data_IF_574842152880
#
_entry.id   IF_574842152880
#
_cell.length_a   1.000
_cell.length_b   1.000
_cell.length_c   1.000
_cell.angle_alpha   90.00
_cell.angle_beta   90.00
_cell.angle_gamma   90.00
#
_symmetry.space_group_name_H-M   'P 1'
#
loop_
_entity.id
_entity.type
_entity.pdbx_description
1 polymer ?
#
# COMPACT_ATOMS: atom_id res chain seq x y z
N UNK A 1 15.70 1.29 1.15
CA UNK A 1 15.34 -0.05 1.74
C UNK A 1 13.69 -0.59 1.29
N UNK A 2 13.95 -2.05 1.19
CA UNK A 2 12.39 -2.66 1.46
C UNK A 2 12.23 -3.09 2.00
N UNK A 3 10.33 -3.03 2.67
CA UNK A 3 10.12 -3.77 4.29
C UNK A 3 9.69 -5.00 3.67
N UNK A 4 10.09 -6.39 4.26
CA UNK A 4 9.86 -7.37 4.30
C UNK A 4 7.90 -7.55 4.24
N UNK A 5 7.85 -7.09 3.34
CA UNK A 5 5.93 -7.29 3.28
C UNK A 5 5.23 -8.37 2.85
N UNK A 6 4.36 -8.90 3.19
CA UNK A 6 4.15 -10.76 2.06
C UNK A 6 4.07 -10.06 0.77
N UNK A 7 4.26 -11.07 -0.05
CA UNK A 7 3.87 -10.94 -1.14
C UNK A 7 2.45 -12.09 -1.79
N UNK A 8 1.70 -11.43 -1.77
CA UNK A 8 0.14 -11.27 -2.03
C UNK A 8 -0.59 -11.44 -3.00
N UNK A 9 -0.95 -12.40 -4.19
CA UNK A 9 -1.43 -12.14 -5.34
C UNK A 9 -2.92 -11.78 -5.06
N UNK A 10 -3.80 -11.63 -5.72
CA UNK A 10 -5.13 -11.13 -4.96
C UNK A 10 -5.82 -12.35 -5.62
N UNK A 11 -6.76 -13.26 -4.89
CA UNK A 11 -7.58 -14.08 -5.11
C UNK A 11 -8.70 -14.03 -6.25
N UNK A 12 -9.38 -12.76 -5.94
CA UNK A 12 -10.27 -12.57 -7.46
C UNK A 12 -10.29 -11.17 -7.81
N UNK A 13 -10.30 -10.81 -8.97
CA UNK A 13 -10.21 -9.65 -10.04
C UNK A 13 -10.33 -8.07 -8.91
N UNK A 14 -11.24 -8.20 -7.89
CA UNK A 14 -11.69 -6.94 -6.95
C UNK A 14 -11.33 -6.81 -5.63
N UNK A 15 -10.46 -8.24 -5.49
CA UNK A 15 -9.78 -8.12 -3.60
C UNK A 15 -8.50 -7.57 -3.58
N UNK A 16 -7.60 -6.39 -4.73
CA UNK A 16 -6.21 -5.92 -4.62
C UNK A 16 -6.09 -5.00 -3.05
N UNK A 17 -7.20 -5.02 -2.85
CA UNK A 17 -7.82 -4.18 -1.61
C UNK A 17 -7.57 -5.49 -0.02
N UNK A 18 -7.78 -6.45 -0.40
CA UNK A 18 -8.03 -7.16 0.80
C UNK A 18 -6.38 -7.92 0.65
N UNK A 19 -5.54 -8.04 -0.61
CA UNK A 19 -4.31 -8.64 -0.99
C UNK A 19 -3.52 -7.94 -0.04
N UNK A 20 -4.19 -6.41 -0.49
CA UNK A 20 -2.57 -5.18 0.46
C UNK A 20 -3.21 -5.47 2.09
N UNK A 21 -4.18 -5.44 2.46
CA UNK A 21 -4.06 -5.83 4.05
C UNK A 21 -3.87 -6.96 4.23
N UNK A 22 -4.10 -7.81 3.44
CA UNK A 22 -2.97 -9.16 4.10
C UNK A 22 -1.63 -9.08 4.21
N UNK A 23 -1.45 -8.31 3.08
CA UNK A 23 0.20 -7.91 3.20
C UNK A 23 0.66 -7.10 4.31
N UNK A 24 -0.04 -6.10 4.91
CA UNK A 24 0.08 -5.04 5.31
C UNK A 24 0.12 -5.65 6.94
N UNK A 25 -0.99 -6.46 7.50
CA UNK A 25 -1.09 -7.38 8.14
C UNK A 25 -0.16 -8.42 8.56
N UNK A 26 0.25 -9.03 7.41
CA UNK A 26 1.74 -9.73 8.11
C UNK A 26 2.79 -8.99 8.22
N UNK A 27 3.04 -8.03 7.79
CA UNK A 27 4.17 -6.96 8.21
C UNK A 27 4.18 -6.59 9.81
N UNK A 28 2.93 -6.28 10.34
CA UNK A 28 2.54 -5.05 11.14
C UNK A 28 2.74 -6.60 12.41
N UNK A 29 2.24 -7.59 12.25
CA UNK A 29 2.26 -8.58 13.05
C UNK A 29 3.46 -9.31 13.69
N UNK A 30 4.40 -9.32 12.57
CA UNK A 30 5.54 -10.22 12.16
C UNK A 30 6.89 -9.28 12.63
N UNK A 31 6.41 -8.03 12.13
CA UNK A 31 7.72 -7.06 12.37
C UNK A 31 7.63 -5.91 13.38
N UNK A 32 6.37 -5.44 13.48
CA UNK A 32 6.20 -4.31 14.17
C UNK A 32 5.52 -4.95 15.55
N UNK A 33 5.00 -5.82 16.27
CA UNK A 33 4.65 -6.40 17.21
C UNK A 33 2.99 -5.89 17.50
N UNK A 34 2.59 -6.07 16.63
CA UNK A 34 1.14 -5.68 16.98
C UNK A 34 0.31 -6.23 15.32
N UNK A 35 -0.68 -6.21 16.12
CA UNK A 35 -2.31 -6.61 14.83
C UNK A 35 -2.42 -8.43 14.59
N UNK A 36 -3.10 -8.92 14.13
CA UNK A 36 -3.19 -10.08 13.42
C UNK A 36 -2.86 -10.20 12.20
N UNK A 37 -2.26 -11.58 11.90
CA UNK A 37 -2.41 -12.16 10.20
C UNK A 37 -3.75 -12.70 10.40
N UNK A 38 -4.28 -12.11 8.69
CA UNK A 38 -5.45 -12.49 8.00
C UNK A 38 -5.68 -12.68 6.40
N UNK A 39 -6.17 -13.89 6.21
CA UNK A 39 -6.43 -13.86 4.89
C UNK A 39 -7.11 -13.28 4.27
N UNK A 40 -6.92 -12.93 2.74
CA UNK A 40 -7.70 -12.16 1.70
C UNK A 40 -9.12 -12.76 2.38
N UNK A 41 -9.91 -14.25 2.31
CA UNK A 41 -11.00 -14.26 2.61
C UNK A 41 -11.41 -13.74 3.83
N UNK A 42 -10.62 -14.06 4.93
CA UNK A 42 -10.70 -13.46 6.32
C UNK A 42 -11.26 -11.94 6.43
N UNK A 43 -10.57 -11.36 5.81
CA UNK A 43 -11.01 -9.98 5.50
C UNK A 43 -12.11 -9.41 4.43
N UNK A 44 -12.51 -10.25 3.36
CA UNK A 44 -13.75 -9.76 2.80
C UNK A 44 -14.73 -10.48 3.23
N UNK A 45 -14.78 -11.33 4.28
CA UNK A 45 -15.85 -11.97 5.08
C UNK A 45 -16.26 -11.41 5.98
N UNK A 46 -15.09 -10.53 6.99
CA UNK A 46 -15.56 -9.75 7.66
C UNK A 46 -16.19 -8.08 7.28
N UNK A 47 -15.61 -7.69 6.09
CA UNK A 47 -16.44 -6.75 5.51
C UNK A 47 -18.09 -6.85 4.57
N UNK A 48 -17.91 -7.96 3.93
CA UNK A 48 -19.12 -8.57 3.93
C UNK A 48 -20.08 -9.18 3.98
N UNK A 49 -19.99 -9.78 5.02
CA UNK A 49 -20.07 -11.41 5.67
C UNK A 49 -20.11 -12.19 4.77
N UNK A 50 -19.76 -12.05 3.44
CA UNK A 50 -19.82 -13.27 2.74
C UNK A 50 -18.45 -13.23 1.74
N UNK A 51 -18.05 -14.25 0.60
CA UNK A 51 -17.45 -14.15 0.50
C UNK A 51 -17.70 -13.55 -1.67
N UNK A 52 -17.37 -12.37 -1.62
CA UNK A 52 -18.35 -11.49 -2.41
C UNK A 52 -16.95 -11.13 -3.64
N UNK A 53 -16.81 -10.77 -4.77
CA UNK A 53 -16.05 -10.59 -5.98
C UNK A 53 -16.64 -9.32 -6.03
N UNK A 54 -16.05 -8.09 -5.25
CA UNK A 54 -16.36 -6.72 -4.97
C UNK A 54 -15.57 -5.93 -4.64
N UNK A 55 -15.04 -4.66 -5.15
CA UNK A 55 -14.24 -3.68 -4.47
C UNK A 55 -14.40 -2.73 -3.19
N UNK A 56 -13.77 -2.72 -2.75
CA UNK A 56 -13.72 -1.86 -1.39
C UNK A 56 -13.64 -0.33 -1.62
N UNK A 57 -14.47 0.00 -0.59
CA UNK A 57 -13.62 1.67 -0.30
C UNK A 57 -12.42 1.85 0.48
N UNK A 58 -11.52 2.59 0.77
CA UNK A 58 -10.50 3.00 1.85
C UNK A 58 -11.03 3.17 3.33
N UNK A 59 -12.39 3.37 3.46
CA UNK A 59 -13.06 3.58 4.89
C UNK A 59 -13.30 2.03 5.16
N UNK A 60 -13.62 0.94 4.02
CA UNK A 60 -13.44 -0.50 4.28
C UNK A 60 -11.87 -1.43 4.63
N UNK A 61 -11.24 -0.84 3.97
CA UNK A 61 -9.84 -1.03 3.88
C UNK A 61 -9.13 -0.55 5.75
N UNK A 62 -9.51 0.45 6.11
CA UNK A 62 -9.13 1.40 7.21
C UNK A 62 -10.18 0.27 8.49
N UNK A 63 -11.54 0.01 8.05
CA UNK A 63 -11.86 -0.90 9.44
C UNK A 63 -11.47 -2.03 9.17
N UNK A 64 -10.84 -3.15 8.28
CA UNK A 64 -10.39 -4.48 8.11
C UNK A 64 -9.15 -4.36 8.89
N UNK A 65 -8.35 -3.25 8.42
CA UNK A 65 -6.99 -3.33 9.42
C UNK A 65 -7.30 -2.82 10.98
N UNK A 66 -8.19 -2.32 11.18
CA UNK A 66 -8.76 -1.74 12.53
C UNK A 66 -9.11 -3.28 13.20
N UNK A 67 -10.28 -3.78 12.40
CA UNK A 67 -10.54 -4.98 13.08
C UNK A 67 -9.48 -5.79 13.44
N UNK A 68 -8.27 -6.21 12.85
CA UNK A 68 -7.60 -7.21 12.48
C UNK A 68 -6.19 -6.52 13.99
N UNK A 69 -6.32 -5.42 14.49
CA UNK A 69 -5.77 -4.55 15.19
C UNK A 69 -4.52 -3.98 14.34
N UNK A 70 -5.03 -3.16 13.50
CA UNK A 70 -3.56 -2.30 13.01
C UNK A 70 -4.42 -1.02 12.83
N UNK A 71 -4.29 -0.10 13.54
CA UNK A 71 -4.15 1.69 13.21
C UNK A 71 -3.82 2.18 12.05
N UNK A 72 -5.12 2.66 11.36
CA UNK A 72 -4.75 3.69 9.98
C UNK A 72 -5.31 4.53 9.89
N UNK A 73 -4.90 6.07 9.42
CA UNK A 73 -5.12 7.42 8.92
C UNK A 73 -4.65 7.57 7.61
N UNK A 74 -5.46 8.47 6.51
CA UNK A 74 -5.26 9.47 5.42
C UNK A 74 -4.09 10.16 5.68
N UNK A 75 -3.00 10.12 4.90
CA UNK A 75 -1.67 10.44 4.35
C UNK A 75 -2.23 12.11 3.79
N UNK A 76 -1.87 13.24 4.18
CA UNK A 76 -2.18 14.32 3.41
C UNK A 76 -1.40 14.82 3.02
N UNK A 77 -0.74 15.35 2.10
CA UNK A 77 0.64 16.46 0.99
C UNK A 77 0.58 17.15 2.46
N UNK A 78 1.69 17.20 2.71
CA UNK A 78 2.07 18.68 3.52
C UNK A 78 2.20 19.63 2.61
N UNK A 79 2.58 19.50 1.16
CA UNK A 79 2.61 21.07 0.64
C UNK A 79 2.20 20.18 -0.77
N UNK A 80 1.35 21.34 -1.71
CA UNK A 80 1.16 21.23 -3.13
C UNK A 80 0.11 20.25 -2.93
N UNK A 81 -0.67 19.02 -3.89
CA UNK A 81 -1.28 18.25 -4.25
C UNK A 81 -1.21 17.11 -4.46
N UNK A 82 0.23 16.37 -3.81
CA UNK A 82 0.70 14.97 -3.88
C UNK A 82 1.70 14.65 -2.52
N UNK A 83 1.32 13.48 -2.03
CA UNK A 83 2.41 12.79 -1.17
C UNK A 83 3.69 13.19 -1.95
N UNK A 84 4.19 13.54 -0.95
CA UNK A 84 5.73 13.33 -1.52
C UNK A 84 6.63 13.12 -1.09
N UNK A 85 7.77 12.32 -1.98
CA UNK A 85 8.50 11.34 -1.36
C UNK A 85 9.19 11.58 -0.10
N UNK A 86 9.39 12.81 0.20
CA UNK A 86 9.33 12.60 1.78
C UNK A 86 8.87 11.99 2.53
N UNK A 87 7.73 12.31 2.37
CA UNK A 87 6.67 11.98 3.42
C UNK A 87 6.84 10.13 3.36
N UNK A 88 6.62 9.53 2.34
CA UNK A 88 6.73 8.16 1.62
C UNK A 88 7.34 7.70 2.35
N UNK A 89 9.07 8.59 2.46
CA UNK A 89 10.68 8.18 2.74
C UNK A 89 10.32 8.21 4.58
N UNK A 90 9.84 9.57 4.95
CA UNK A 90 9.57 9.33 6.58
C UNK A 90 8.79 8.01 7.43
N UNK A 91 7.88 7.37 6.33
CA UNK A 91 6.71 6.45 6.63
C UNK A 91 7.51 5.14 6.52
N UNK A 92 8.39 4.76 5.40
CA UNK A 92 9.19 3.81 5.28
C UNK A 92 10.00 3.11 5.93
N UNK A 93 11.25 4.45 5.94
CA UNK A 93 12.34 4.11 6.71
C UNK A 93 12.47 4.77 7.83
N UNK A 94 11.66 5.90 8.38
CA UNK A 94 12.14 6.34 9.56
C UNK A 94 11.44 5.71 10.77
N UNK A 95 10.02 5.54 10.01
CA UNK A 95 8.61 4.60 11.20
C UNK A 95 8.68 3.45 10.59
N UNK A 96 9.38 2.42 9.80
CA UNK A 96 9.75 1.64 9.44
C UNK A 96 8.14 0.82 9.45
N UNK A 97 7.45 1.34 8.86
CA UNK A 97 5.60 1.45 8.40
C UNK A 97 5.15 1.22 6.88
N UNK A 98 4.58 0.09 6.24
CA UNK A 98 4.39 0.64 5.26
C UNK A 98 3.32 1.14 5.33
N UNK A 99 2.74 1.57 3.67
CA UNK A 99 1.35 2.76 3.36
C UNK A 99 0.94 1.62 2.57
N UNK A 100 -0.52 1.57 2.66
CA UNK A 100 -1.75 1.06 1.54
C UNK A 100 -1.87 2.71 0.79
N UNK A 101 -1.80 2.04 -0.33
CA UNK A 101 -1.95 3.66 -1.84
C UNK A 101 -3.15 2.40 -2.43
N UNK A 102 -3.80 3.75 -2.49
CA UNK A 102 -5.09 3.77 -3.59
C UNK A 102 -4.24 4.26 -5.08
N UNK A 103 -3.98 3.54 -6.35
CA UNK A 103 -3.61 4.12 -7.77
C UNK A 103 -4.95 4.05 -7.82
N UNK A 104 -4.18 4.34 -9.69
CA UNK A 104 -4.94 4.47 -10.92
C UNK A 104 -4.66 3.63 -11.58
N UNK A 105 -4.83 2.75 -12.48
CA UNK A 105 -3.89 1.82 -13.38
C UNK A 105 -5.36 1.27 -14.46
N UNK A 106 -5.20 2.73 -15.22
CA UNK A 106 -6.70 2.23 -15.71
C UNK A 106 -8.06 1.70 -15.30
N UNK A 107 -8.19 1.54 -13.96
CA UNK A 107 -8.95 1.20 -12.95
C UNK A 107 -8.59 1.60 -11.99
N UNK A 108 -9.08 1.77 -10.55
CA UNK A 108 -8.69 1.72 -8.79
C UNK A 108 -8.17 0.49 -8.71
N UNK A 109 -6.77 0.67 -8.44
CA UNK A 109 -6.23 -0.33 -7.60
C UNK A 109 -5.65 0.28 -5.85
N UNK A 110 -5.44 -1.19 -5.93
CA UNK A 110 -4.76 -1.26 -3.93
C UNK A 110 -3.62 -1.74 -4.00
N UNK A 111 -2.80 -1.32 -3.63
CA UNK A 111 -1.35 -1.85 -3.75
C UNK A 111 -1.00 -1.32 -2.21
N UNK A 112 0.65 -1.95 -1.69
CA UNK A 112 1.11 -1.80 -0.66
C UNK A 112 2.77 -0.67 -0.86
N UNK A 113 2.85 0.25 -0.84
CA UNK A 113 4.40 1.33 -0.71
C UNK A 113 4.90 0.17 0.52
N UNK A 114 6.10 -0.40 0.14
CA UNK A 114 6.91 -1.06 1.14
C UNK A 114 8.27 -0.81 1.01
N UNK A 115 8.71 0.33 0.29
CA UNK A 115 9.93 0.34 -0.14
C UNK A 115 10.49 1.71 -0.74
N UNK A 116 11.76 2.38 -0.25
CA UNK A 116 11.87 3.85 -1.29
C UNK A 116 13.62 3.46 -1.20
N UNK A 117 14.20 4.16 -2.62
CA UNK A 117 15.22 4.26 -2.68
C UNK A 117 15.43 5.15 -3.86
N UNK A 118 16.98 5.84 -3.28
CA UNK A 118 17.26 6.81 -4.60
C UNK A 118 18.62 6.69 -4.92
N UNK A 119 19.00 6.84 -6.46
CA UNK A 119 19.93 6.80 -7.04
C UNK A 119 20.34 7.67 -8.00
N UNK A 120 21.48 7.57 -8.68
CA UNK A 120 22.03 8.86 -9.18
C UNK A 120 21.66 8.10 -10.98
N UNK A 121 21.14 8.15 -12.08
CA UNK A 121 21.28 7.56 -13.60
C UNK A 121 22.22 8.10 -14.01
N UNK A 122 22.62 6.87 -15.29
CA UNK A 122 24.05 7.45 -15.70
C UNK A 122 24.48 8.45 -16.35
N UNK A 123 23.08 9.67 -16.58
CA UNK A 123 23.52 10.85 -17.30
C UNK A 123 23.45 12.08 -15.71
N UNK A 124 23.79 11.27 -14.61
CA UNK A 124 23.59 12.26 -13.17
C UNK A 124 22.34 12.90 -12.76
N UNK A 125 21.60 12.57 -13.17
CA UNK A 125 19.92 12.68 -12.57
C UNK A 125 19.63 11.85 -11.52
N UNK A 126 19.12 12.64 -10.26
CA UNK A 126 18.49 11.69 -9.14
C UNK A 126 17.34 11.13 -9.67
N UNK A 127 16.99 9.83 -9.17
CA UNK A 127 16.17 9.06 -9.82
C UNK A 127 15.23 8.54 -8.23
N UNK A 128 14.31 8.81 -7.70
CA UNK A 128 13.36 8.10 -6.56
C UNK A 128 12.44 7.23 -7.31
N UNK A 129 13.08 6.34 -6.48
CA UNK A 129 12.23 4.72 -6.85
C UNK A 129 11.37 4.08 -5.94
N UNK A 130 10.37 3.91 -5.41
CA UNK A 130 9.54 3.21 -4.86
C UNK A 130 9.39 1.95 -4.86
N UNK A 131 9.10 0.87 -3.92
CA UNK A 131 8.75 -0.52 -3.92
C UNK A 131 7.13 -0.48 -3.91
N UNK A 132 6.31 -1.19 -4.30
CA UNK A 132 5.05 -1.53 -4.57
C UNK A 132 4.85 -3.00 -4.50
N UNK A 133 4.42 -3.40 -3.52
CA UNK A 133 3.73 -5.07 -3.54
C UNK A 133 2.43 -4.74 -4.14
N UNK A 134 2.37 -5.59 -5.64
CA UNK A 134 1.05 -4.99 -6.34
C UNK A 134 0.40 -6.56 -6.51
N UNK A 135 -0.90 -6.53 -5.94
CA UNK A 135 -1.70 -8.24 -5.97
C UNK A 135 -1.64 -8.77 -7.24
N UNK A 136 -2.12 -7.62 -8.41
CA UNK A 136 -2.26 -8.38 -9.40
C UNK A 136 -1.44 -9.24 -10.10
N UNK A 137 -0.11 -9.22 -9.59
CA UNK A 137 1.22 -9.75 -10.14
C UNK A 137 1.29 -10.55 -8.75
N UNK A 138 1.15 -10.12 -7.59
CA UNK A 138 1.21 -10.77 -6.56
C UNK A 138 3.07 -10.98 -5.87
N UNK A 139 3.64 -9.73 -6.00
CA UNK A 139 5.35 -9.29 -5.81
C UNK A 139 5.13 -8.02 -6.11
N UNK A 140 6.29 -7.76 -5.43
CA UNK A 140 7.35 -6.34 -5.50
C UNK A 140 7.38 -5.85 -6.79
N UNK A 141 6.68 -4.82 -7.07
CA UNK A 141 7.68 -4.22 -8.58
C UNK A 141 8.15 -2.85 -8.08
N UNK A 142 8.84 -2.59 -9.44
CA UNK A 142 9.29 -1.18 -8.81
C UNK A 142 8.77 0.15 -9.35
N UNK A 143 8.69 1.42 -9.16
CA UNK A 143 7.89 2.43 -10.08
C UNK A 143 8.77 3.71 -9.45
N UNK A 144 8.91 4.44 -10.37
CA UNK A 144 9.44 6.07 -10.51
C UNK A 144 8.51 6.66 -9.05
N UNK A 145 9.19 7.67 -8.63
CA UNK A 145 7.81 8.22 -7.70
C UNK A 145 7.17 9.21 -8.77
N UNK A 146 7.73 9.64 -9.70
CA UNK A 146 7.19 10.84 -11.02
C UNK A 146 5.94 10.03 -11.60
N UNK A 147 6.52 8.77 -11.54
CA UNK A 147 5.22 8.11 -12.25
C UNK A 147 4.04 7.82 -11.62
N UNK A 148 4.36 7.96 -10.59
CA UNK A 148 2.67 8.27 -9.74
C UNK A 148 2.32 9.39 -8.97
N UNK A 149 2.60 10.58 -10.04
CA UNK A 149 2.51 11.92 -10.07
C UNK A 149 2.16 12.73 -10.40
N UNK A 150 2.10 11.90 -12.37
CA UNK A 150 2.37 12.59 -13.42
C UNK A 150 0.94 12.86 -13.80
N UNK A 151 -0.05 12.17 -13.54
CA UNK A 151 -1.49 11.93 -13.65
C UNK A 151 -1.56 11.87 -15.39
N UNK A 152 -0.27 10.71 -15.79
CA UNK A 152 -0.75 9.68 -17.03
C UNK A 152 -1.58 8.70 -17.08
N UNK A 153 -2.59 8.31 -15.69
CA UNK A 153 -3.44 7.67 -15.74
C UNK A 153 -3.02 6.22 -15.47
N UNK A 154 -1.43 6.07 -15.50
CA UNK A 154 -0.86 4.51 -15.14
C UNK A 154 0.30 4.93 -14.45
N UNK A 155 -0.39 4.12 -12.79
CA UNK A 155 0.09 4.40 -11.69
C UNK A 155 0.08 4.89 -10.70
N UNK A 156 -0.92 6.49 -11.24
CA UNK A 156 -0.95 7.70 -10.51
C UNK A 156 -1.74 7.39 -8.99
N UNK A 157 -0.88 7.74 -7.93
CA UNK A 157 -1.11 7.68 -6.29
C UNK A 157 -1.82 8.47 -6.27
N UNK A 158 -3.63 7.99 -6.04
CA UNK A 158 -4.74 8.77 -6.12
C UNK A 158 -4.67 9.34 -4.40
N UNK A 159 -4.38 8.23 -3.47
CA UNK A 159 -4.69 8.39 -1.81
C UNK A 159 -3.81 7.33 -1.62
N UNK A 160 -3.79 7.28 -0.23
CA UNK A 160 -2.81 6.53 0.60
C UNK A 160 -3.17 6.71 2.44
N UNK A 161 -2.72 5.48 2.69
CA UNK A 161 -2.86 5.53 4.04
C UNK A 161 -1.98 4.85 4.88
N UNK A 162 -1.33 5.68 5.95
CA UNK A 162 -0.48 5.29 6.97
C UNK A 162 -0.54 4.15 7.82
N UNK A 163 0.23 3.32 8.17
CA UNK A 163 -0.37 2.65 9.26
C UNK A 163 0.40 2.56 10.49
N UNK A 164 -0.15 2.11 11.78
CA UNK A 164 0.55 2.25 13.21
C UNK A 164 -0.43 1.60 14.07
N UNK A 165 0.49 1.54 15.70
CA UNK A 165 -0.44 0.85 16.32
C UNK A 165 -1.69 1.19 16.74
N UNK A 166 -2.49 0.11 16.63
CA UNK A 166 -4.25 0.67 17.34
C UNK A 166 -4.18 1.50 18.64
#
# INVERSE_FOLDING_TARGET
>A
MCLPVKNVKQAYSNWCWAAGCESILYYCRNYLGFGQEATQWDIVKYIYGSYVNQPASLYDVQRALRYFGVGSSRMYPISGYTISYGQICEQIINLKSPIGGHFFVGTGHFAVICGAYQYFDSRGFLINELFVMDPWVGYVVSKKYNDLIDNNYDWDLLDAIRVYRP
#
